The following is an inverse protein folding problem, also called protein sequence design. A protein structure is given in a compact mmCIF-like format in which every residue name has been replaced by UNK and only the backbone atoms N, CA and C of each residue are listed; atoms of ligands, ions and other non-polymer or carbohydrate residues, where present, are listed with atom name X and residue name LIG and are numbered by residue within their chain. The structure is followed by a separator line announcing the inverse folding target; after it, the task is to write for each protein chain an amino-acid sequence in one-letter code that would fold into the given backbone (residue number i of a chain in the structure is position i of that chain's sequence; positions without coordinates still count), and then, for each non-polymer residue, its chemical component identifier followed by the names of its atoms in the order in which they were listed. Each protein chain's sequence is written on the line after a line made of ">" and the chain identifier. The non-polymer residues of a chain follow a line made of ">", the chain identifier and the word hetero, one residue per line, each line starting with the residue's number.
data_IF_940698552272
#
_entry.id   IF_940698552272
#
_cell.length_a   1.000
_cell.length_b   1.000
_cell.length_c   1.000
_cell.angle_alpha   90.00
_cell.angle_beta   90.00
_cell.angle_gamma   90.00
#
_symmetry.space_group_name_H-M   'P 1'
#
loop_
_entity.id
_entity.type
_entity.pdbx_description
1 polymer ?
#
# COMPACT_ATOMS: atom_id res chain seq x y z
N UNK A 1 -25.72 -7.94 -7.13
CA UNK A 1 -25.31 -8.64 -5.85
C UNK A 1 -24.63 -8.16 -5.74
N UNK A 2 -23.06 -8.16 -6.16
CA UNK A 2 -22.01 -7.49 -5.38
C UNK A 2 -22.14 -5.83 -5.00
N UNK A 3 -22.25 -5.23 -5.89
CA UNK A 3 -22.79 -3.36 -5.57
C UNK A 3 -23.36 -3.25 -4.99
N UNK A 4 -24.81 -3.88 -4.10
CA UNK A 4 -25.85 -3.53 -3.49
C UNK A 4 -25.31 -4.22 -2.49
N UNK A 5 -24.41 -5.69 -1.91
CA UNK A 5 -23.99 -5.66 -0.97
C UNK A 5 -23.07 -4.58 -0.18
N UNK A 6 -22.22 -3.89 -1.16
CA UNK A 6 -21.03 -2.70 -0.37
C UNK A 6 -22.08 -1.74 0.36
N UNK A 7 -23.04 -1.61 -0.64
CA UNK A 7 -24.01 -0.49 0.17
C UNK A 7 -24.40 -0.66 1.87
N UNK A 8 -24.82 -1.99 2.37
CA UNK A 8 -25.11 -2.29 3.51
C UNK A 8 -23.93 -2.95 4.49
N UNK A 9 -22.72 -2.74 3.88
CA UNK A 9 -21.66 -3.11 4.82
C UNK A 9 -21.77 -4.53 5.32
N UNK A 10 -21.97 -5.60 4.00
CA UNK A 10 -21.75 -7.23 4.70
C UNK A 10 -20.76 -7.36 4.03
N UNK A 11 -19.82 -8.14 4.79
CA UNK A 11 -19.01 -9.34 3.81
C UNK A 11 -19.14 -10.14 3.11
N UNK A 12 -18.59 -10.61 1.65
CA UNK A 12 -19.19 -11.82 1.10
C UNK A 12 -19.23 -13.44 1.63
N UNK A 13 -18.31 -13.43 3.12
CA UNK A 13 -18.17 -14.26 3.52
C UNK A 13 -18.98 -14.89 4.92
N UNK A 14 -19.95 -13.52 5.06
CA UNK A 14 -20.51 -13.92 6.05
C UNK A 14 -22.15 -14.18 5.47
N UNK A 15 -22.04 -14.14 4.26
CA UNK A 15 -23.29 -14.97 3.57
C UNK A 15 -23.63 -15.96 4.11
N UNK A 16 -22.65 -16.58 4.96
CA UNK A 16 -22.58 -18.29 5.58
C UNK A 16 -23.39 -18.50 6.43
N UNK A 17 -23.60 -17.40 7.05
CA UNK A 17 -24.46 -17.54 8.49
C UNK A 17 -26.05 -17.00 8.27
N UNK A 18 -26.86 -17.27 7.58
CA UNK A 18 -28.14 -16.97 7.37
C UNK A 18 -29.01 -17.67 6.97
N UNK A 19 -29.56 -18.75 8.35
CA UNK A 19 -31.17 -19.28 8.49
C UNK A 19 -31.91 -18.55 7.49
N UNK A 20 -31.72 -17.66 7.74
CA UNK A 20 -32.95 -16.49 6.82
C UNK A 20 -32.12 -16.42 5.52
N UNK A 21 -31.16 -17.04 4.38
CA UNK A 21 -30.89 -16.26 3.17
C UNK A 21 -31.58 -17.44 2.32
N UNK A 22 -32.00 -18.71 2.88
CA UNK A 22 -33.18 -19.23 2.09
C UNK A 22 -34.50 -18.50 1.82
N UNK A 23 -35.10 -18.25 2.93
CA UNK A 23 -36.19 -17.52 2.73
C UNK A 23 -36.37 -16.18 2.02
N UNK A 24 -35.20 -15.42 1.95
CA UNK A 24 -34.90 -14.25 1.03
C UNK A 24 -34.52 -14.55 -0.55
N UNK A 25 -33.76 -16.20 -0.73
CA UNK A 25 -33.50 -16.39 -1.94
C UNK A 25 -35.12 -17.18 -2.49
N UNK A 26 -36.00 -17.35 -1.55
CA UNK A 26 -37.16 -17.90 -2.36
C UNK A 26 -37.90 -16.77 -2.27
N UNK A 27 -37.99 -16.01 -1.75
CA UNK A 27 -38.83 -14.62 -2.44
C UNK A 27 -38.00 -14.04 -3.26
N UNK A 28 -36.73 -13.71 -3.75
CA UNK A 28 -36.23 -13.24 -4.72
C UNK A 28 -36.80 -13.76 -5.72
N UNK A 29 -36.28 -15.99 -5.95
CA UNK A 29 -36.42 -16.30 -6.95
C UNK A 29 -38.13 -16.61 -7.59
N UNK A 30 -39.50 -16.17 -6.44
CA UNK A 30 -40.74 -16.18 -7.20
C UNK A 30 -40.77 -14.77 -7.46
N UNK A 31 -39.96 -13.93 -7.13
CA UNK A 31 -40.67 -12.55 -7.87
C UNK A 31 -40.34 -11.81 -9.08
N UNK A 32 -38.74 -12.18 -9.19
CA UNK A 32 -38.20 -11.99 -10.39
C UNK A 32 -37.90 -13.10 -11.35
N UNK A 33 -38.38 -14.36 -11.56
CA UNK A 33 -38.27 -15.30 -11.89
C UNK A 33 -36.68 -15.69 -12.54
N UNK A 34 -35.69 -16.66 -11.52
CA UNK A 34 -34.50 -16.80 -11.44
C UNK A 34 -33.37 -15.65 -12.35
N UNK A 35 -32.74 -14.72 -11.17
CA UNK A 35 -31.79 -14.43 -11.42
C UNK A 35 -30.43 -15.36 -11.88
N UNK A 36 -30.33 -15.00 -13.07
CA UNK A 36 -29.00 -16.13 -13.61
C UNK A 36 -28.09 -15.51 -13.24
N UNK A 37 -27.12 -15.97 -11.76
CA UNK A 37 -25.68 -16.04 -11.75
C UNK A 37 -24.80 -17.04 -11.20
N UNK A 38 -24.55 -17.37 -12.35
CA UNK A 38 -24.00 -18.94 -11.74
C UNK A 38 -22.32 -17.85 -10.47
N UNK A 39 -22.31 -18.42 -9.19
CA UNK A 39 -21.31 -18.38 -8.42
C UNK A 39 -20.13 -18.80 -9.04
N UNK A 40 -19.04 -17.55 -9.40
CA UNK A 40 -17.68 -18.21 -10.16
C UNK A 40 -17.27 -19.11 -8.79
N UNK A 41 -17.72 -20.40 -10.07
CA UNK A 41 -17.38 -21.60 -9.52
C UNK A 41 -16.39 -22.10 -8.22
N UNK A 42 -16.71 -22.83 -7.25
CA UNK A 42 -16.00 -23.41 -6.25
C UNK A 42 -15.94 -24.69 -7.52
N UNK A 43 -15.74 -24.73 -8.04
CA UNK A 43 -15.30 -26.14 -9.25
C UNK A 43 -14.01 -26.61 -8.37
N UNK A 44 -13.96 -27.93 -8.27
CA UNK A 44 -12.82 -28.56 -7.11
C UNK A 44 -11.78 -29.31 -8.31
N UNK A 45 -11.83 -28.18 -9.37
CA UNK A 45 -10.63 -28.14 -10.50
C UNK A 45 -9.28 -26.77 -10.75
N UNK A 46 -9.71 -26.07 -9.47
CA UNK A 46 -8.84 -24.54 -9.50
C UNK A 46 -7.64 -25.30 -8.20
N UNK A 47 -7.94 -26.07 -8.04
CA UNK A 47 -6.17 -26.27 -6.96
C UNK A 47 -5.32 -27.08 -9.10
N UNK A 48 -5.42 -26.56 -9.80
CA UNK A 48 -4.40 -26.90 -11.10
C UNK A 48 -3.05 -26.26 -10.51
N UNK A 49 -2.05 -27.14 -10.69
CA UNK A 49 -0.81 -26.64 -10.39
C UNK A 49 -0.38 -26.51 -11.73
N UNK A 50 0.57 -25.32 -12.01
CA UNK A 50 0.40 -24.40 -12.90
C UNK A 50 0.72 -25.55 -14.30
N UNK A 51 -0.18 -24.86 -15.64
CA UNK A 51 0.34 -25.23 -16.90
C UNK A 51 1.97 -25.81 -16.72
N UNK A 52 2.52 -26.61 -16.75
CA UNK A 52 4.24 -27.00 -16.71
C UNK A 52 5.03 -25.80 -18.04
N UNK A 53 4.22 -25.61 -18.83
CA UNK A 53 4.92 -24.74 -20.15
C UNK A 53 5.31 -23.29 -19.63
N UNK A 54 4.25 -22.59 -18.80
CA UNK A 54 4.85 -21.28 -18.11
C UNK A 54 6.01 -21.43 -17.32
N UNK A 55 7.50 -20.78 -17.31
CA UNK A 55 8.00 -20.51 -16.65
C UNK A 55 7.99 -19.24 -15.91
N UNK A 56 8.39 -19.41 -14.20
CA UNK A 56 7.95 -18.44 -13.43
C UNK A 56 8.78 -17.24 -14.17
N UNK A 57 8.36 -15.83 -13.79
CA UNK A 57 8.40 -14.46 -14.50
C UNK A 57 9.05 -13.92 -13.48
N UNK A 58 10.66 -13.81 -13.07
CA UNK A 58 11.39 -13.29 -12.07
C UNK A 58 11.35 -11.77 -12.13
N UNK A 59 11.19 -10.94 -13.80
CA UNK A 59 11.53 -9.77 -14.09
C UNK A 59 10.04 -8.96 -13.63
N UNK A 60 8.78 -10.00 -13.25
CA UNK A 60 7.33 -9.18 -13.38
C UNK A 60 7.45 -9.20 -11.28
N UNK A 61 7.84 -10.08 -10.59
CA UNK A 61 8.36 -10.05 -9.41
C UNK A 61 9.18 -8.85 -8.96
N UNK A 62 9.71 -8.46 -9.69
CA UNK A 62 11.43 -7.56 -9.24
C UNK A 62 10.60 -6.39 -9.69
N UNK A 63 9.42 -6.24 -10.66
CA UNK A 63 9.04 -5.03 -11.43
C UNK A 63 7.86 -4.72 -10.14
N UNK A 64 7.34 -5.64 -9.91
CA UNK A 64 6.14 -5.63 -8.75
C UNK A 64 7.11 -5.20 -7.06
N UNK A 65 8.25 -5.71 -6.63
CA UNK A 65 8.87 -5.20 -5.00
C UNK A 65 9.71 -4.19 -5.49
N UNK A 66 9.54 -3.56 -7.03
CA UNK A 66 10.54 -1.90 -7.25
C UNK A 66 9.36 -0.68 -7.29
N UNK A 67 8.13 -1.55 -8.02
CA UNK A 67 6.43 0.04 -7.97
C UNK A 67 6.28 0.15 -6.22
N UNK A 68 6.42 -1.12 -5.21
CA UNK A 68 6.00 -1.12 -3.99
C UNK A 68 6.94 -0.91 -3.14
N UNK A 69 7.96 -0.47 -3.55
CA UNK A 69 9.60 -0.55 -2.64
C UNK A 69 9.74 -1.48 -1.57
N UNK A 70 9.07 -2.52 -1.78
CA UNK A 70 9.58 -3.58 -0.83
C UNK A 70 10.97 -4.22 -0.86
N UNK A 71 11.14 -4.23 0.50
CA UNK A 71 13.20 -3.83 1.09
C UNK A 71 13.09 -5.24 1.81
N UNK A 72 12.40 -5.67 2.04
CA UNK A 72 11.80 -6.99 3.00
C UNK A 72 11.62 -8.01 2.72
N UNK A 73 12.51 -9.46 2.53
CA UNK A 73 12.08 -10.53 1.79
C UNK A 73 10.93 -11.44 1.80
N UNK A 74 10.17 -11.56 3.34
CA UNK A 74 9.16 -12.30 3.45
C UNK A 74 8.27 -11.09 3.20
N UNK A 75 8.00 -9.87 3.71
CA UNK A 75 6.80 -9.32 3.07
C UNK A 75 6.99 -9.06 1.59
N UNK A 76 7.73 -9.26 0.47
CA UNK A 76 7.63 -9.51 -0.79
C UNK A 76 6.97 -11.00 -1.14
N UNK A 77 7.56 -11.96 -0.45
CA UNK A 77 7.14 -13.77 -0.23
C UNK A 77 5.85 -13.66 -0.20
N UNK A 78 5.32 -12.99 1.22
CA UNK A 78 3.79 -13.19 1.48
C UNK A 78 2.86 -12.26 0.68
N UNK A 79 3.56 -10.99 0.17
CA UNK A 79 2.53 -10.25 -0.78
C UNK A 79 2.41 -10.84 -1.88
N UNK A 80 3.53 -10.89 -2.28
CA UNK A 80 3.45 -11.74 -4.17
C UNK A 80 2.73 -13.12 -4.13
N UNK A 81 3.14 -13.71 -2.83
CA UNK A 81 1.98 -15.26 -2.79
C UNK A 81 0.98 -14.83 -2.25
N UNK A 82 0.07 -14.06 -1.93
CA UNK A 82 -1.59 -13.46 -2.09
C UNK A 82 -2.04 -13.12 -3.39
N UNK A 83 -1.55 -12.69 -4.58
CA UNK A 83 -1.78 -12.09 -5.84
C UNK A 83 -2.03 -13.64 -6.28
N UNK A 84 -1.31 -14.91 -6.31
CA UNK A 84 -1.98 -16.28 -6.11
C UNK A 84 -3.34 -16.94 -5.86
N UNK A 85 -4.00 -16.05 -5.01
CA UNK A 85 -4.91 -16.81 -4.14
C UNK A 85 -6.24 -15.81 -4.19
N UNK A 86 -7.33 -16.45 -3.69
CA UNK A 86 -8.00 -15.49 -3.04
C UNK A 86 -7.81 -14.74 -2.55
N UNK A 87 -8.19 -13.09 -2.48
CA UNK A 87 -7.77 -12.17 -1.83
C UNK A 87 -7.97 -12.23 -0.26
N UNK A 88 -7.34 -12.14 0.49
CA UNK A 88 -7.60 -12.53 2.17
C UNK A 88 -7.61 -10.82 2.58
N UNK A 89 -7.25 -10.08 1.88
CA UNK A 89 -7.52 -8.55 2.37
C UNK A 89 -8.94 -8.12 3.15
N UNK A 90 -8.88 -7.57 4.08
CA UNK A 90 -10.17 -6.37 3.98
C UNK A 90 -10.86 -5.53 2.93
N UNK A 91 -12.22 -5.93 2.86
CA UNK A 91 -12.72 -4.77 1.80
C UNK A 91 -12.33 -3.30 1.82
N UNK A 92 -12.16 -2.76 2.97
CA UNK A 92 -11.75 -1.48 3.03
C UNK A 92 -10.08 -1.34 2.35
N UNK A 93 -9.46 -2.55 2.35
CA UNK A 93 -8.09 -2.25 1.74
C UNK A 93 -7.69 -2.71 0.44
N UNK A 94 -9.20 -3.00 -0.09
CA UNK A 94 -8.88 -3.45 -1.73
C UNK A 94 -9.41 -2.31 -2.49
N UNK A 95 -7.74 -1.65 -2.68
CA UNK A 95 -7.91 -0.63 -4.14
C UNK A 95 -7.99 -1.35 -5.19
N UNK A 96 -8.93 0.09 -6.71
CA UNK A 96 -8.74 -0.96 -7.72
C UNK A 96 -7.75 -0.75 -8.09
N UNK A 97 -6.26 -0.48 -8.23
CA UNK A 97 -4.71 -0.94 -7.90
C UNK A 97 -4.40 -2.35 -7.80
N UNK A 98 -4.91 -2.62 -6.44
CA UNK A 98 -4.96 -3.78 -6.08
C UNK A 98 -5.60 -4.91 -6.89
N UNK A 99 -6.66 -4.98 -7.04
CA UNK A 99 -7.40 -5.39 -8.17
C UNK A 99 -6.48 -5.70 -9.28
N UNK A 100 -6.20 -4.80 -10.08
CA UNK A 100 -5.56 -4.95 -11.57
C UNK A 100 -4.08 -5.46 -10.79
N UNK A 101 -3.32 -5.58 -9.76
CA UNK A 101 -2.66 -6.11 -9.74
C UNK A 101 -2.74 -7.80 -9.54
N UNK A 102 -3.57 -8.23 -9.11
CA UNK A 102 -4.35 -9.18 -8.49
C UNK A 102 -4.37 -10.27 -10.53
N UNK A 103 -5.00 -9.01 -11.19
CA UNK A 103 -5.34 -9.72 -12.34
C UNK A 103 -3.63 -9.83 -13.29
N UNK A 104 -3.18 -9.05 -12.77
CA UNK A 104 -1.67 -9.01 -13.89
C UNK A 104 -0.66 -9.95 -13.20
N UNK A 105 -0.76 -9.87 -11.64
CA UNK A 105 0.69 -11.30 -11.08
C UNK A 105 0.01 -12.73 -11.21
N UNK A 106 -1.70 -12.65 -11.13
CA UNK A 106 -2.49 -13.83 -10.66
C UNK A 106 -1.29 -15.23 -11.09
N UNK A 107 -1.39 -15.49 -12.66
CA UNK A 107 -0.52 -16.61 -13.16
C UNK A 107 0.92 -16.64 -12.29
N UNK A 108 1.80 -15.54 -12.63
CA UNK A 108 2.97 -15.48 -12.03
C UNK A 108 2.81 -16.02 -10.51
N UNK A 109 2.26 -15.24 -10.17
CA UNK A 109 2.12 -16.09 -8.31
C UNK A 109 1.64 -17.05 -7.90
N UNK A 110 0.39 -17.35 -8.87
CA UNK A 110 0.61 -18.89 -8.73
C UNK A 110 2.07 -19.84 -9.08
N UNK A 111 2.84 -19.80 -9.77
CA UNK A 111 4.01 -20.05 -10.02
C UNK A 111 4.88 -20.02 -9.10
N UNK A 112 4.83 -18.36 -8.63
CA UNK A 112 5.46 -18.76 -7.17
C UNK A 112 4.81 -19.36 -5.99
N UNK A 113 3.97 -19.73 -5.80
CA UNK A 113 3.63 -20.33 -4.68
C UNK A 113 4.11 -21.74 -4.38
N UNK A 114 4.26 -22.86 -6.00
CA UNK A 114 4.58 -23.59 -6.12
C UNK A 114 6.01 -23.73 -6.16
N UNK A 115 6.55 -22.90 -6.05
CA UNK A 115 8.35 -22.84 -6.24
C UNK A 115 8.87 -23.23 -5.16
N UNK A 116 10.03 -24.25 -5.23
CA UNK A 116 11.01 -24.57 -4.40
C UNK A 116 12.00 -23.58 -4.14
N UNK A 117 12.34 -22.35 -5.26
CA UNK A 117 13.10 -21.48 -5.28
C UNK A 117 12.30 -20.06 -4.34
N UNK A 118 11.48 -19.72 -4.03
CA UNK A 118 10.71 -18.71 -3.71
C UNK A 118 11.36 -17.40 -3.16
N UNK A 119 11.97 -17.86 -1.64
CA UNK A 119 13.16 -17.12 -1.39
C UNK A 119 14.24 -16.73 -1.86
N UNK A 120 15.00 -16.87 -2.43
CA UNK A 120 15.74 -16.74 -3.61
C UNK A 120 15.49 -15.88 -4.47
N UNK A 121 14.26 -16.29 -5.14
CA UNK A 121 13.68 -15.55 -5.95
C UNK A 121 13.48 -14.13 -5.64
N UNK A 122 12.84 -13.72 -3.85
CA UNK A 122 12.34 -13.18 -3.65
C UNK A 122 13.47 -12.19 -3.06
N UNK A 123 14.96 -13.07 -2.96
CA UNK A 123 15.66 -12.63 -2.77
C UNK A 123 16.85 -11.31 -3.93
N UNK A 124 16.83 -12.10 -5.17
CA UNK A 124 17.11 -11.33 -6.29
C UNK A 124 15.94 -10.15 -6.36
N UNK A 125 14.58 -10.19 -6.29
CA UNK A 125 14.36 -8.85 -6.94
C UNK A 125 14.20 -7.79 -5.67
N UNK A 126 14.62 -8.37 -4.17
CA UNK A 126 14.96 -7.39 -3.50
C UNK A 126 16.48 -6.44 -3.56
N UNK A 127 17.36 -7.15 -3.95
CA UNK A 127 18.70 -6.73 -4.25
C UNK A 127 18.52 -5.59 -5.44
N UNK A 128 17.58 -6.05 -6.22
CA UNK A 128 17.04 -5.09 -7.19
C UNK A 128 16.90 -3.69 -6.65
N UNK A 129 15.58 -3.52 -5.86
CA UNK A 129 15.49 -2.86 -5.66
C UNK A 129 16.10 -1.94 -4.49
N UNK A 130 16.89 -2.46 -3.64
CA UNK A 130 18.10 -1.85 -3.12
C UNK A 130 18.98 -1.36 -3.61
N UNK A 131 19.38 -2.16 -5.10
CA UNK A 131 20.03 -1.31 -6.12
C UNK A 131 19.50 -0.40 -7.02
N UNK A 132 18.52 -0.11 -6.68
CA UNK A 132 17.51 1.35 -7.42
C UNK A 132 17.08 2.05 -6.15
N UNK A 133 17.10 1.69 -5.05
CA UNK A 133 17.21 2.97 -4.07
C UNK A 133 18.59 3.74 -3.63
N UNK A 134 19.68 2.55 -3.45
CA UNK A 134 21.00 3.04 -3.77
C UNK A 134 21.51 3.81 -5.17
N UNK A 135 20.82 3.87 -6.53
CA UNK A 135 21.45 4.61 -7.04
C UNK A 135 20.39 5.80 -7.38
N UNK A 136 19.40 5.94 -6.72
CA UNK A 136 18.52 7.05 -6.30
C UNK A 136 19.23 8.02 -5.13
N UNK A 137 19.70 7.56 -4.33
CA UNK A 137 20.39 7.93 -3.05
C UNK A 137 22.37 8.61 -3.65
N UNK A 138 22.39 7.95 -4.69
CA UNK A 138 23.57 8.32 -5.35
C UNK A 138 23.25 9.75 -6.78
N UNK A 139 22.22 9.66 -7.16
CA UNK A 139 22.13 10.76 -8.30
C UNK A 139 20.97 12.15 -7.79
N UNK A 140 20.14 11.80 -6.89
CA UNK A 140 19.31 12.70 -6.54
C UNK A 140 19.90 13.56 -5.57
N UNK A 141 20.25 14.93 -6.11
CA UNK A 141 20.10 15.78 -4.74
C UNK A 141 19.27 16.23 -3.74
N UNK A 142 19.53 16.66 -2.92
CA UNK A 142 18.74 16.84 -1.34
C UNK A 142 17.36 17.91 -2.13
N UNK A 143 17.17 18.77 -3.17
CA UNK A 143 16.57 19.64 -3.25
C UNK A 143 15.40 18.82 -4.30
N UNK A 144 15.72 18.07 -5.30
CA UNK A 144 14.82 16.72 -5.92
C UNK A 144 14.30 16.26 -4.96
N UNK A 145 15.16 15.28 -4.15
CA UNK A 145 14.13 14.43 -3.15
C UNK A 145 13.16 15.32 -2.18
N UNK A 146 13.57 16.45 -2.07
CA UNK A 146 12.44 17.35 -1.17
C UNK A 146 11.42 17.77 -1.96
N UNK A 147 11.67 17.88 -3.56
CA UNK A 147 10.52 18.52 -4.62
C UNK A 147 9.40 17.03 -5.01
N UNK A 148 10.03 15.90 -4.98
CA UNK A 148 9.52 14.63 -5.42
C UNK A 148 8.85 14.34 -3.75
N UNK A 149 8.95 14.20 -2.86
CA UNK A 149 8.83 14.09 -1.65
C UNK A 149 7.21 14.92 -1.24
N UNK A 150 7.58 16.41 -1.55
CA UNK A 150 6.68 17.42 -1.54
C UNK A 150 5.29 16.67 -2.30
N UNK A 151 5.66 16.57 -3.41
CA UNK A 151 4.59 15.78 -4.60
C UNK A 151 3.81 14.68 -3.79
N UNK A 152 4.10 13.69 -3.31
CA UNK A 152 3.92 12.30 -3.11
C UNK A 152 2.69 12.57 -1.79
N UNK A 153 3.64 13.35 -0.79
CA UNK A 153 2.21 14.10 0.12
C UNK A 153 1.40 14.68 -0.53
N UNK A 154 1.00 15.57 -0.98
CA UNK A 154 0.17 16.66 -2.07
C UNK A 154 -0.54 15.77 -2.40
N UNK A 155 -0.23 14.89 -3.21
CA UNK A 155 -0.89 13.83 -4.03
C UNK A 155 -2.13 12.63 -3.24
N UNK A 156 -1.49 12.60 -1.82
CA UNK A 156 -1.69 11.50 -0.54
C UNK A 156 -2.68 12.56 -0.07
N UNK A 157 -2.81 13.93 -0.06
CA UNK A 157 -3.59 14.73 0.81
C UNK A 157 -4.81 15.28 -0.07
N UNK A 158 -4.77 15.08 -0.95
CA UNK A 158 -5.93 15.15 -2.58
C UNK A 158 -6.70 14.46 -2.77
N UNK A 159 -6.39 13.32 -2.19
CA UNK A 159 -6.86 11.85 -1.75
C UNK A 159 -7.56 11.55 -0.70
N UNK A 160 -7.20 12.62 0.34
CA UNK A 160 -8.14 12.13 1.65
C UNK A 160 -9.10 13.43 2.03
N UNK A 161 -10.26 12.17 2.16
CA UNK A 161 -11.51 12.76 2.19
C UNK A 161 -12.02 13.38 4.11
N UNK A 162 -10.85 13.52 4.83
CA UNK A 162 -10.32 14.36 5.75
C UNK A 162 -9.89 15.65 5.58
N UNK A 163 -10.83 16.67 5.50
CA UNK A 163 -10.73 18.13 5.87
C UNK A 163 -9.87 18.48 6.83
N UNK A 164 -10.13 18.12 8.52
CA UNK A 164 -10.23 18.62 9.26
C UNK A 164 -8.53 18.63 9.31
N UNK A 165 -8.14 17.96 8.91
CA UNK A 165 -6.28 17.62 8.73
C UNK A 165 -5.91 18.75 8.51
N UNK A 166 -6.42 20.00 7.40
CA UNK A 166 -5.41 20.98 6.65
C UNK A 166 -5.76 22.35 8.10
N UNK A 167 -7.51 22.40 9.03
CA UNK A 167 -7.82 23.28 9.46
C UNK A 167 -7.01 22.46 11.07
N UNK A 168 -6.35 21.42 11.55
CA UNK A 168 -5.49 21.08 12.58
C UNK A 168 -4.10 21.41 12.05
N UNK A 169 -3.36 21.17 11.29
CA UNK A 169 -2.31 21.71 10.85
C UNK A 169 -2.06 23.01 10.66
N UNK A 170 -2.99 23.89 10.24
CA UNK A 170 -2.82 25.68 10.49
C UNK A 170 -2.88 25.97 11.99
N UNK A 171 -3.67 25.19 12.65
CA UNK A 171 -3.61 25.52 14.37
C UNK A 171 -2.29 25.05 14.90
N UNK A 172 -2.12 24.06 14.31
CA UNK A 172 -0.33 23.24 15.13
C UNK A 172 0.78 24.41 14.99
N UNK A 173 0.92 24.84 13.28
CA UNK A 173 1.65 25.67 12.69
C UNK A 173 1.55 27.10 13.12
N UNK A 174 0.68 27.84 13.90
CA UNK A 174 0.34 29.10 14.34
C UNK A 174 0.16 28.88 15.66
N UNK A 175 -0.18 28.25 16.23
CA UNK A 175 -0.64 28.59 17.97
C UNK A 175 0.14 27.59 18.59
N UNK A 176 0.62 26.54 18.31
CA UNK A 176 1.21 25.21 19.25
C UNK A 176 2.46 25.78 18.79
N UNK A 177 3.27 25.58 17.77
CA UNK A 177 4.31 25.98 17.43
C UNK A 177 5.14 27.19 17.22
N UNK A 178 5.38 28.05 17.30
CA UNK A 178 5.69 29.29 17.54
C UNK A 178 7.01 29.16 16.73
N UNK A 179 7.22 30.11 15.82
CA UNK A 179 8.17 30.07 14.12
C UNK A 179 8.25 29.09 13.85
N UNK A 180 6.99 28.15 12.98
CA UNK A 180 6.82 26.87 12.42
C UNK A 180 7.99 26.91 11.17
N UNK A 181 7.70 28.00 10.60
CA UNK A 181 7.92 28.39 9.10
C UNK A 181 9.55 28.48 9.09
N UNK A 182 10.10 29.12 10.30
CA UNK A 182 11.36 29.72 10.20
C UNK A 182 12.64 28.92 10.99
N UNK A 183 11.83 27.43 11.62
CA UNK A 183 12.52 26.43 12.15
C UNK A 183 12.48 25.61 11.14
N UNK A 184 11.69 25.12 10.16
CA UNK A 184 11.46 24.37 9.29
C UNK A 184 11.83 24.79 8.27
N UNK A 185 12.31 26.01 7.34
CA UNK A 185 13.51 26.34 6.40
C UNK A 185 14.59 26.01 6.97
N UNK A 186 15.14 26.18 8.16
CA UNK A 186 16.64 25.65 9.05
C UNK A 186 16.71 24.57 8.82
N UNK A 187 15.75 23.49 8.86
CA UNK A 187 15.73 22.05 8.81
C UNK A 187 16.03 21.60 7.38
N UNK A 188 15.13 22.27 6.24
CA UNK A 188 15.43 21.88 4.76
C UNK A 188 16.67 22.54 4.54
N UNK A 189 17.34 23.58 4.69
CA UNK A 189 17.90 24.18 4.39
C UNK A 189 19.56 23.21 4.75
N UNK A 190 19.71 22.97 5.91
CA UNK A 190 20.57 21.82 6.57
C UNK A 190 20.22 20.51 5.72
N UNK A 191 19.70 20.17 5.46
CA UNK A 191 19.15 18.99 5.21
C UNK A 191 19.43 18.82 3.40
N UNK A 192 19.33 20.10 2.66
CA UNK A 192 19.81 20.29 1.10
C UNK A 192 21.15 21.23 0.99
N UNK A 193 21.69 21.68 2.13
CA UNK A 193 23.21 22.40 1.53
C UNK A 193 23.71 22.25 2.93
N UNK A 194 23.50 21.48 3.88
CA UNK A 194 24.52 21.54 4.62
C UNK A 194 26.03 20.25 4.03
N UNK A 195 26.53 21.33 4.77
CA UNK A 195 28.18 20.62 4.64
C UNK A 195 28.61 19.98 6.10
N UNK A 196 29.64 19.15 5.58
CA UNK A 196 30.13 18.27 6.96
C UNK A 196 29.92 19.19 8.33
N UNK A 197 29.42 18.37 9.08
CA UNK A 197 29.11 19.02 10.95
C UNK A 197 27.73 20.36 10.78
N UNK A 198 27.64 20.70 9.55
CA UNK A 198 26.65 21.19 9.33
C UNK A 198 24.84 20.79 9.09
N UNK A 199 24.83 19.53 9.44
CA UNK A 199 23.96 18.95 8.79
C UNK A 199 22.51 18.59 9.91
N UNK A 200 23.08 18.89 11.32
CA UNK A 200 22.42 18.57 12.13
C UNK A 200 21.93 20.07 13.03
N UNK A 201 20.33 19.82 13.41
CA UNK A 201 19.57 20.69 14.13
C UNK A 201 19.54 19.95 15.09
N UNK A 202 19.81 21.33 16.52
CA UNK A 202 19.05 20.50 17.37
C UNK A 202 17.90 21.44 18.11
N UNK A 203 17.12 20.78 18.36
CA UNK A 203 15.59 20.92 18.89
C UNK A 203 14.95 21.55 20.29
N UNK A 204 15.46 22.91 20.41
CA UNK A 204 16.17 22.85 22.48
C UNK A 204 14.40 23.83 22.89
N UNK A 205 13.99 23.46 24.04
CA UNK A 205 13.22 24.07 24.62
C UNK A 205 12.61 23.06 25.96
N UNK A 206 11.51 23.81 26.40
CA UNK A 206 10.94 23.27 27.96
C UNK A 206 10.33 21.79 27.44
N UNK A 207 9.71 21.12 28.81
CA UNK A 207 9.10 19.73 28.47
C UNK A 207 7.61 20.25 28.30
N UNK A 208 7.23 19.46 27.34
CA UNK A 208 5.78 19.66 26.45
C UNK A 208 5.83 20.64 25.73
N UNK A 209 6.81 21.13 25.11
CA UNK A 209 7.08 22.77 23.84
C UNK A 209 6.31 22.31 22.67
N UNK A 210 6.25 21.25 22.42
CA UNK A 210 5.77 20.44 20.85
C UNK A 210 7.35 19.85 20.23
N UNK A 211 8.50 20.17 20.54
CA UNK A 211 9.90 19.95 20.02
C UNK A 211 9.43 18.53 19.23
N UNK A 212 9.15 17.36 20.05
CA UNK A 212 9.52 16.15 19.70
C UNK A 212 8.03 15.66 18.65
N UNK A 213 6.97 15.98 18.82
CA UNK A 213 5.91 16.17 17.93
C UNK A 213 6.06 16.87 16.28
N UNK A 214 7.17 18.11 16.52
CA UNK A 214 7.64 18.39 15.21
C UNK A 214 8.63 18.11 14.69
N UNK A 215 9.47 16.95 15.35
CA UNK A 215 10.50 16.38 14.85
C UNK A 215 10.20 15.00 14.37
N UNK A 216 9.25 14.37 15.20
CA UNK A 216 8.81 13.53 14.65
C UNK A 216 7.30 13.24 12.77
N UNK A 217 7.09 14.68 12.76
CA UNK A 217 6.61 15.32 11.53
C UNK A 217 7.54 15.37 10.30
N UNK A 218 8.64 15.70 10.55
CA UNK A 218 10.25 16.04 10.01
C UNK A 218 10.70 14.40 9.48
N UNK A 219 10.86 13.63 10.41
CA UNK A 219 11.16 12.20 10.55
C UNK A 219 9.79 11.33 9.30
N UNK A 220 8.97 11.73 9.44
CA UNK A 220 7.96 11.53 8.58
C UNK A 220 8.10 11.82 6.80
N UNK A 221 7.85 13.03 7.51
CA UNK A 221 8.54 13.91 5.54
C UNK A 221 9.68 13.06 5.17
N UNK A 222 10.76 13.72 5.71
CA UNK A 222 11.77 12.76 4.88
C UNK A 222 11.78 11.50 4.36
#
# INVERSE_FOLDING_TARGET
>A
MKKELRKLKIIPNECVYAVHFKQFVEACTNEFQKPWFEPCGMGSKDSKTPYPSTKFNNKLMVDYAIAHEITVVYILMYEYAHLGQTCDRSPSKITNEHEEEHKEHLENARHFLYSAGRKKAAQNAIESVLAKIYMQLKTETGQKYIDRRAKEIGYKLLDTEDEDVFGLADYYSKYHFKKFRSVASIIVSAFIFGTPRNRYCILMGDFKCGKTSFANGFLKFF
#
